data_IF_944266138079
#
_entry.id   IF_944266138079
#
_cell.length_a   1.000
_cell.length_b   1.000
_cell.length_c   1.000
_cell.angle_alpha   90.00
_cell.angle_beta   90.00
_cell.angle_gamma   90.00
#
_symmetry.space_group_name_H-M   'P 1'
#
loop_
_entity.id
_entity.type
_entity.pdbx_description
1 polymer ?
#
# COMPACT_ATOMS: atom_id res chain seq x y z
N UNK A 1 8.10 -31.22 7.38
CA UNK A 1 6.86 -30.18 8.63
C UNK A 1 6.61 -29.58 8.11
N UNK A 2 7.23 -28.32 7.59
CA UNK A 2 6.08 -26.76 7.28
C UNK A 2 5.29 -27.12 6.60
N UNK A 3 5.65 -27.72 5.27
CA UNK A 3 4.40 -27.92 3.85
C UNK A 3 2.97 -28.58 4.74
N UNK A 4 3.33 -29.71 6.08
CA UNK A 4 2.32 -30.32 6.08
C UNK A 4 1.59 -28.76 7.25
N UNK A 5 1.77 -28.47 7.85
CA UNK A 5 1.51 -27.61 8.61
C UNK A 5 0.80 -26.27 7.77
N UNK A 6 1.51 -26.00 6.58
CA UNK A 6 0.85 -24.85 5.95
C UNK A 6 -0.82 -25.86 5.54
N UNK A 7 -0.63 -26.80 5.23
CA UNK A 7 -2.02 -27.11 4.32
C UNK A 7 -3.07 -27.05 5.88
N UNK A 8 -2.56 -27.79 6.76
CA UNK A 8 -3.37 -28.10 7.85
C UNK A 8 -3.89 -26.37 8.13
N UNK A 9 -3.14 -25.43 8.11
CA UNK A 9 -3.49 -24.29 8.48
C UNK A 9 -4.66 -23.41 7.03
N UNK A 10 -4.53 -24.10 6.06
CA UNK A 10 -5.02 -23.64 4.52
C UNK A 10 -6.38 -23.14 4.45
N UNK A 11 -6.96 -23.97 5.34
CA UNK A 11 -8.65 -24.09 5.69
C UNK A 11 -9.01 -22.96 6.37
N UNK A 12 -8.34 -22.05 7.73
CA UNK A 12 -8.04 -21.92 9.21
C UNK A 12 -7.77 -20.17 8.50
N UNK A 13 -6.58 -20.51 7.67
CA UNK A 13 -6.13 -19.24 6.78
C UNK A 13 -7.12 -18.81 6.51
N UNK A 14 -7.92 -19.02 5.17
CA UNK A 14 -8.21 -19.02 4.48
C UNK A 14 -9.62 -18.04 5.01
N UNK A 15 -10.53 -18.59 5.87
CA UNK A 15 -11.86 -18.11 7.17
C UNK A 15 -10.89 -16.89 7.63
N UNK A 16 -9.66 -17.28 7.99
CA UNK A 16 -9.09 -15.78 8.96
C UNK A 16 -8.67 -14.34 8.17
N UNK A 17 -8.64 -14.47 6.83
CA UNK A 17 -8.08 -13.77 5.78
C UNK A 17 -9.26 -13.26 5.03
N UNK A 18 -10.41 -13.68 5.04
CA UNK A 18 -11.55 -13.03 4.61
C UNK A 18 -12.21 -12.11 5.15
N UNK A 19 -12.31 -12.66 6.52
CA UNK A 19 -12.51 -12.16 7.86
C UNK A 19 -11.51 -10.47 8.21
N UNK A 20 -10.48 -10.70 7.83
CA UNK A 20 -9.43 -9.42 7.30
C UNK A 20 -9.34 -8.59 6.30
N UNK A 21 -9.87 -9.15 5.88
CA UNK A 21 -10.34 -7.94 4.39
C UNK A 21 -11.66 -7.66 4.76
N UNK A 22 -12.32 -7.84 5.20
CA UNK A 22 -13.77 -7.76 5.92
C UNK A 22 -13.94 -6.64 6.65
N UNK A 23 -12.98 -6.53 7.82
CA UNK A 23 -12.77 -5.72 8.27
C UNK A 23 -11.99 -4.69 8.03
N UNK A 24 -11.11 -4.62 6.30
CA UNK A 24 -10.94 -3.65 5.68
C UNK A 24 -11.39 -2.70 5.46
N UNK A 25 -12.15 -3.24 4.71
CA UNK A 25 -13.31 -2.84 4.04
C UNK A 25 -14.45 -2.23 4.72
N UNK A 26 -14.94 -2.65 5.24
CA UNK A 26 -16.16 -2.68 5.98
C UNK A 26 -15.84 -1.40 7.57
N UNK A 27 -14.74 -1.24 7.70
CA UNK A 27 -14.81 -0.63 9.27
C UNK A 27 -13.64 0.82 9.18
N UNK A 28 -13.73 1.55 10.12
CA UNK A 28 -12.95 2.60 9.96
C UNK A 28 -12.00 2.28 10.76
N UNK A 29 -11.24 3.35 10.19
CA UNK A 29 -9.58 2.81 9.91
C UNK A 29 -9.16 2.23 11.52
N UNK A 30 -9.77 3.02 12.61
CA UNK A 30 -9.16 2.94 13.92
C UNK A 30 -9.64 1.51 14.86
N UNK A 31 -11.08 1.04 14.33
CA UNK A 31 -11.58 -0.16 14.71
C UNK A 31 -10.82 -1.42 13.78
N UNK A 32 -10.69 -1.06 12.01
CA UNK A 32 -10.30 -1.86 11.83
C UNK A 32 -8.20 -2.40 12.08
N UNK A 33 -7.90 -1.77 12.34
CA UNK A 33 -6.95 -1.70 13.12
C UNK A 33 -6.60 -2.74 14.27
N UNK A 34 -7.17 -2.11 14.97
CA UNK A 34 -7.67 -2.66 16.58
C UNK A 34 -7.73 -4.11 16.11
N UNK A 35 -9.34 -4.58 15.05
CA UNK A 35 -9.46 -5.91 15.18
C UNK A 35 -8.28 -6.89 14.11
N UNK A 36 -7.59 -5.91 13.23
CA UNK A 36 -6.79 -6.44 12.70
C UNK A 36 -5.42 -7.12 13.37
N UNK A 37 -4.73 -6.17 14.50
CA UNK A 37 -4.34 -5.98 15.77
C UNK A 37 -4.73 -7.87 16.70
N UNK A 38 -6.05 -8.07 16.70
CA UNK A 38 -6.50 -8.81 17.80
C UNK A 38 -6.36 -10.02 16.60
N UNK A 39 -6.70 -9.97 14.98
CA UNK A 39 -6.62 -11.49 14.66
C UNK A 39 -4.90 -11.82 14.41
N UNK A 40 -3.91 -11.03 14.65
CA UNK A 40 -2.46 -11.78 14.85
C UNK A 40 -1.81 -10.55 13.64
N UNK A 41 -2.35 -9.47 13.01
CA UNK A 41 -1.45 -8.84 12.21
C UNK A 41 -1.00 -7.36 13.16
N UNK A 42 0.64 -7.63 12.91
CA UNK A 42 1.26 -7.13 13.32
C UNK A 42 2.03 -5.25 12.59
N UNK A 43 0.95 -4.44 12.77
CA UNK A 43 1.14 -2.95 12.30
C UNK A 43 2.40 -2.20 13.31
N UNK A 44 3.06 -1.82 12.64
CA UNK A 44 4.06 -0.77 13.25
C UNK A 44 4.29 0.36 12.21
N UNK A 45 3.63 1.76 12.89
CA UNK A 45 4.18 2.52 12.44
C UNK A 45 4.91 3.86 12.78
N UNK A 46 5.72 4.08 11.92
CA UNK A 46 6.71 5.56 12.84
C UNK A 46 6.17 6.38 11.69
N UNK A 47 6.49 8.05 11.53
CA UNK A 47 6.26 8.73 11.59
C UNK A 47 7.49 9.82 11.79
N UNK A 48 8.26 10.07 10.64
CA UNK A 48 9.27 11.64 11.21
C UNK A 48 9.05 12.85 10.38
N UNK A 49 8.28 12.76 9.69
CA UNK A 49 7.32 13.55 9.41
C UNK A 49 6.20 14.61 10.39
N UNK A 50 6.49 15.25 10.94
CA UNK A 50 5.71 15.87 12.06
C UNK A 50 4.91 16.72 11.52
N UNK A 51 4.84 17.29 10.61
CA UNK A 51 4.08 18.19 9.50
C UNK A 51 2.34 17.73 9.63
N UNK A 52 2.17 17.96 10.85
CA UNK A 52 0.35 17.90 11.23
C UNK A 52 -0.07 19.67 10.93
N UNK A 53 0.74 20.53 10.08
CA UNK A 53 0.32 21.47 9.83
C UNK A 53 -0.78 21.73 8.94
N UNK A 54 -1.93 22.67 9.09
CA UNK A 54 -3.26 22.86 7.97
C UNK A 54 -2.55 22.85 6.56
N UNK A 55 -3.61 22.46 5.63
CA UNK A 55 -2.93 22.96 3.97
C UNK A 55 -3.30 24.14 3.55
N UNK A 56 -1.47 24.35 3.76
CA UNK A 56 -1.78 25.86 2.58
C UNK A 56 -2.75 25.97 1.74
N UNK A 57 -3.67 26.52 1.75
CA UNK A 57 -4.52 26.83 1.23
C UNK A 57 -4.43 26.97 -0.23
N UNK A 58 -3.30 27.34 -0.88
CA UNK A 58 -2.70 27.09 -2.33
C UNK A 58 -1.80 25.99 -2.68
N UNK A 59 -1.77 25.07 -2.10
CA UNK A 59 -0.64 24.13 -2.16
C UNK A 59 -0.80 22.47 -2.75
N UNK A 60 -0.62 21.97 -3.64
CA UNK A 60 -0.59 20.81 -4.57
C UNK A 60 -0.75 19.83 -3.80
N UNK A 61 -1.86 18.67 -3.54
CA UNK A 61 -1.41 17.63 -2.90
C UNK A 61 -0.01 16.72 -2.51
N UNK A 62 0.51 16.29 -1.50
CA UNK A 62 1.63 15.43 -0.94
C UNK A 62 1.37 14.27 -1.54
N UNK A 63 2.58 13.93 -2.59
CA UNK A 63 3.40 12.61 -2.94
C UNK A 63 3.38 12.10 -2.06
N UNK A 64 2.97 11.32 -1.73
CA UNK A 64 3.43 9.65 -1.00
C UNK A 64 4.18 8.82 -2.16
N UNK A 65 5.07 8.64 -1.23
CA UNK A 65 6.38 7.75 -2.72
C UNK A 65 6.60 6.24 -2.05
N UNK A 66 6.01 5.42 -2.05
CA UNK A 66 6.29 4.11 -1.39
C UNK A 66 7.60 2.75 -2.07
N UNK A 67 8.12 2.44 -1.34
CA UNK A 67 9.18 1.15 -1.81
C UNK A 67 7.50 0.09 -1.97
N UNK A 68 7.65 -0.98 -2.52
CA UNK A 68 6.40 -1.94 -3.21
C UNK A 68 6.54 -2.90 -2.48
N UNK A 69 5.95 -3.31 -1.61
CA UNK A 69 6.45 -5.07 -1.04
C UNK A 69 5.38 -6.12 -1.25
N UNK A 70 3.97 -5.44 -1.38
CA UNK A 70 2.62 -6.26 -1.87
C UNK A 70 1.61 -5.08 -2.23
N UNK A 71 0.73 -5.86 -3.02
CA UNK A 71 -0.37 -4.52 -2.83
C UNK A 71 -1.30 -3.70 -2.01
N UNK A 72 -0.84 -4.04 -1.21
CA UNK A 72 -1.95 -3.81 0.52
C UNK A 72 -0.61 -2.69 0.91
N UNK A 73 0.34 -2.37 0.06
CA UNK A 73 1.41 -0.98 0.71
C UNK A 73 0.47 0.10 0.64
N UNK A 74 -0.35 0.77 0.01
CA UNK A 74 -1.02 2.02 -0.12
C UNK A 74 -2.08 1.90 0.99
N UNK A 75 -3.00 0.46 1.12
CA UNK A 75 -4.01 0.29 2.00
C UNK A 75 -3.34 0.58 3.48
N UNK A 76 -2.73 -0.03 4.02
CA UNK A 76 -1.67 0.15 5.36
C UNK A 76 -1.25 1.51 5.46
N UNK A 77 -0.74 1.95 4.63
CA UNK A 77 0.04 3.39 4.63
C UNK A 77 -1.87 4.45 4.90
N UNK A 78 -2.83 4.27 4.05
CA UNK A 78 -3.73 4.96 4.47
C UNK A 78 -4.24 4.83 5.67
N UNK A 79 -4.69 3.82 6.03
CA UNK A 79 -5.27 3.32 7.31
C UNK A 79 -4.27 3.67 8.57
N UNK A 80 -3.01 3.80 8.86
CA UNK A 80 -1.82 4.27 9.01
C UNK A 80 -2.10 5.36 9.60
N UNK A 81 -2.05 6.29 8.45
CA UNK A 81 -1.89 7.78 8.85
C UNK A 81 -3.39 8.19 8.57
N UNK A 82 -4.27 7.43 8.76
CA UNK A 82 -5.83 7.72 9.69
C UNK A 82 -6.48 9.10 8.64
N UNK A 83 -6.11 8.95 6.94
CA UNK A 83 -6.42 9.97 6.04
C UNK A 83 -6.64 8.98 4.41
N UNK A 84 -7.65 9.71 4.29
CA UNK A 84 -8.19 9.10 2.33
C UNK A 84 -6.45 9.69 2.03
N UNK A 85 -6.30 8.31 1.24
CA UNK A 85 -4.83 8.55 0.22
C UNK A 85 -5.71 8.42 -1.44
N UNK A 86 -5.42 8.86 -2.81
CA UNK A 86 -5.77 8.13 -3.90
C UNK A 86 -4.83 7.41 -4.12
N UNK A 87 -4.51 6.08 -4.31
CA UNK A 87 -3.68 5.29 -5.13
C UNK A 87 -3.52 4.99 -6.81
N UNK A 88 -2.00 5.83 -6.78
CA UNK A 88 -1.83 5.32 -8.52
C UNK A 88 -0.91 4.12 -8.48
N UNK A 89 -1.51 3.09 -9.81
CA UNK A 89 -0.89 1.84 -9.41
C UNK A 89 -0.73 1.31 -11.14
N UNK A 90 0.14 0.68 -11.52
CA UNK A 90 0.51 0.52 -12.85
C UNK A 90 -0.33 -0.72 -12.86
N UNK A 91 -1.20 -1.08 -13.34
CA UNK A 91 -1.75 -2.26 -14.30
C UNK A 91 -2.42 -3.17 -13.04
N UNK A 92 -3.03 -2.52 -12.39
CA UNK A 92 -4.17 -3.23 -11.41
C UNK A 92 -5.19 -3.81 -12.00
N UNK A 93 -5.72 -5.09 -11.89
CA UNK A 93 -6.71 -5.83 -12.74
C UNK A 93 -8.35 -5.08 -11.93
N UNK A 94 -9.09 -4.54 -12.99
CA UNK A 94 -10.61 -4.07 -12.93
C UNK A 94 -11.15 -4.38 -11.35
N UNK A 95 -10.77 -6.04 -10.95
CA UNK A 95 -11.42 -6.41 -9.98
C UNK A 95 -10.84 -6.37 -8.37
N UNK A 96 -9.59 -5.95 -8.44
CA UNK A 96 -8.59 -5.47 -7.56
C UNK A 96 -9.21 -4.01 -7.14
N UNK A 97 -9.90 -3.46 -8.16
CA UNK A 97 -9.77 -2.45 -8.07
C UNK A 97 -10.98 -1.87 -7.27
N UNK A 98 -12.29 -2.88 -7.62
CA UNK A 98 -13.23 -2.92 -6.99
C UNK A 98 -13.33 -3.08 -5.60
N UNK A 99 -12.30 -3.94 -5.37
CA UNK A 99 -12.36 -4.48 -3.47
C UNK A 99 -11.31 -3.32 -3.18
N UNK A 100 -10.68 -3.07 -3.38
CA UNK A 100 -10.07 -2.16 -3.18
C UNK A 100 -10.67 -0.97 -1.64
N UNK A 101 -10.16 -0.58 -0.67
CA UNK A 101 -10.58 0.01 0.79
C UNK A 101 -10.30 1.53 0.47
N UNK A 102 -9.57 1.79 -1.13
CA UNK A 102 -9.37 3.02 -1.02
C UNK A 102 -9.36 3.48 -2.51
N UNK A 103 -9.87 5.05 -3.10
CA UNK A 103 -9.69 5.20 -4.43
C UNK A 103 -8.50 4.82 -5.00
N UNK A 104 -8.44 3.66 -6.23
CA UNK A 104 -7.27 3.38 -7.24
C UNK A 104 -7.66 4.29 -8.32
N UNK A 105 -6.42 4.22 -8.88
CA UNK A 105 -6.10 5.03 -10.01
C UNK A 105 -5.51 3.99 -10.90
N UNK A 106 -5.39 3.61 -12.00
CA UNK A 106 -4.93 2.67 -12.98
C UNK A 106 -4.02 3.62 -14.31
N UNK A 107 -2.77 3.68 -13.78
CA UNK A 107 -2.00 4.01 -15.17
C UNK A 107 -1.80 3.15 -16.29
N UNK A 108 -1.53 4.06 -17.48
CA UNK A 108 -1.74 3.17 -18.79
C UNK A 108 -0.34 2.98 -19.23
N UNK A 109 0.83 3.79 -18.67
CA UNK A 109 2.41 3.23 -18.70
C UNK A 109 2.57 4.58 -20.17
N UNK A 110 1.75 5.73 -20.19
CA UNK A 110 2.22 6.40 -21.49
C UNK A 110 2.88 7.35 -20.21
N UNK A 111 4.14 7.88 -20.42
CA UNK A 111 4.48 9.13 -19.42
C UNK A 111 3.61 10.55 -19.42
N UNK A 112 3.49 10.74 -20.27
CA UNK A 112 2.42 12.18 -20.75
C UNK A 112 1.32 12.16 -20.53
N UNK A 113 0.67 11.07 -20.49
CA UNK A 113 -0.91 10.87 -20.25
C UNK A 113 -1.38 10.47 -18.59
N UNK A 114 -0.04 9.93 -18.03
CA UNK A 114 0.18 9.52 -16.92
C UNK A 114 0.15 10.65 -15.48
N UNK A 115 1.67 11.26 -16.45
CA UNK A 115 1.80 12.14 -15.65
C UNK A 115 0.77 13.23 -15.72
N UNK A 116 -0.09 13.53 -16.50
CA UNK A 116 -1.39 14.51 -16.91
C UNK A 116 -2.25 14.27 -15.30
N UNK A 117 -2.45 12.97 -15.74
CA UNK A 117 -3.67 12.32 -14.62
C UNK A 117 -2.91 12.27 -13.10
N UNK A 118 -1.67 11.98 -12.76
CA UNK A 118 -1.26 12.35 -11.57
C UNK A 118 -1.66 13.97 -11.24
N UNK A 119 -1.76 14.70 -12.10
CA UNK A 119 -1.06 15.82 -11.90
C UNK A 119 -2.34 16.35 -11.19
N UNK A 120 -3.58 16.40 -11.98
CA UNK A 120 -4.51 16.67 -11.80
C UNK A 120 -5.55 15.88 -11.05
N UNK A 121 -4.96 14.69 -10.11
CA UNK A 121 -4.88 14.15 -8.84
C UNK A 121 -4.22 14.61 -7.87
N UNK A 122 -3.38 15.39 -7.76
CA UNK A 122 -2.67 15.88 -6.77
C UNK A 122 -2.96 17.29 -6.33
N UNK A 123 -3.84 18.03 -7.90
CA UNK A 123 -4.91 19.05 -7.22
C UNK A 123 -6.15 18.94 -6.66
N UNK A 124 -5.97 17.84 -6.30
CA UNK A 124 -7.46 17.29 -5.27
C UNK A 124 -7.02 16.71 -3.87
N UNK A 125 -5.94 16.40 -4.44
CA UNK A 125 -5.74 15.90 -2.76
C UNK A 125 -4.50 15.10 -2.42
N UNK A 126 -3.94 14.57 -1.65
CA UNK A 126 -3.25 13.49 -1.38
C UNK A 126 -2.62 12.18 -2.30
N UNK A 127 -1.61 12.18 -3.01
CA UNK A 127 -1.39 10.98 -3.99
C UNK A 127 -0.35 9.91 -3.64
N UNK A 128 -0.98 8.48 -3.40
CA UNK A 128 0.25 7.50 -3.22
C UNK A 128 0.91 6.71 -4.22
N UNK A 129 1.90 6.52 -4.29
CA UNK A 129 2.62 5.92 -5.72
C UNK A 129 4.10 5.02 -5.47
N UNK A 130 3.71 4.10 -6.41
CA UNK A 130 5.00 2.89 -6.05
C UNK A 130 5.81 2.73 -6.96
N UNK A 131 6.68 3.60 -7.01
CA UNK A 131 7.44 3.88 -8.67
C UNK A 131 8.20 2.69 -8.60
N UNK A 132 8.48 1.82 -8.47
CA UNK A 132 8.34 0.52 -8.87
C UNK A 132 7.94 -0.03 -9.67
N UNK A 133 6.58 0.08 -10.33
CA UNK A 133 5.65 -0.30 -10.62
C UNK A 133 5.54 -1.97 -10.70
N UNK A 134 6.03 -3.01 -9.89
CA UNK A 134 5.87 -3.85 -9.30
C UNK A 134 6.42 -4.48 -7.88
N UNK A 135 5.63 -4.99 -7.25
CA UNK A 135 5.96 -5.74 -5.69
C UNK A 135 7.38 -6.41 -5.96
N UNK A 136 8.39 -6.57 -5.43
CA UNK A 136 9.40 -6.93 -5.06
C UNK A 136 9.33 -7.40 -3.30
N UNK A 137 9.95 -9.05 -4.00
CA UNK A 137 10.05 -9.53 -2.17
C UNK A 137 11.52 -9.75 -1.68
N UNK A 138 12.38 -9.44 -2.95
CA UNK A 138 13.54 -9.56 -2.01
C UNK A 138 14.31 -7.99 -1.18
N UNK A 139 15.72 -8.52 -0.80
CA UNK A 139 15.97 -7.04 0.26
C UNK A 139 16.07 -6.24 -0.36
N UNK A 140 16.27 -6.14 -1.57
CA UNK A 140 16.68 -4.60 -2.27
C UNK A 140 15.76 -3.89 -2.73
N UNK A 141 15.44 -2.80 -3.19
CA UNK A 141 14.53 -2.08 -3.74
C UNK A 141 14.74 -2.36 -5.26
N UNK A 142 13.84 -2.12 -6.42
CA UNK A 142 13.72 -2.14 -7.39
C UNK A 142 13.84 -0.60 -8.25
N UNK A 143 14.03 -0.55 -9.40
CA UNK A 143 14.64 1.11 -9.95
C UNK A 143 13.28 1.52 -9.91
N UNK A 144 13.18 2.64 -9.62
CA UNK A 144 11.99 4.00 -9.61
C UNK A 144 12.25 4.30 -10.97
N UNK A 145 10.56 4.62 -11.79
CA UNK A 145 10.25 5.67 -12.51
C UNK A 145 10.49 6.98 -12.10
N UNK A 146 11.18 7.52 -13.08
CA UNK A 146 11.83 9.22 -12.58
C UNK A 146 10.39 10.11 -12.76
N UNK A 147 9.06 9.14 -13.43
CA UNK A 147 7.84 10.41 -13.28
C UNK A 147 7.36 11.31 -12.08
N UNK A 148 7.72 10.73 -10.83
CA UNK A 148 7.01 11.11 -9.93
C UNK A 148 7.85 12.21 -9.01
N UNK A 149 9.17 11.92 -9.25
CA UNK A 149 9.95 13.04 -9.13
C UNK A 149 9.83 14.08 -9.65
N UNK A 150 9.38 14.36 -11.02
CA UNK A 150 9.29 15.72 -12.27
C UNK A 150 7.70 16.11 -11.74
N UNK A 151 6.86 15.54 -11.18
CA UNK A 151 5.44 16.20 -10.69
C UNK A 151 5.55 17.15 -9.87
N UNK A 152 6.20 17.10 -8.65
CA UNK A 152 5.94 17.73 -7.74
C UNK A 152 7.15 17.74 -6.81
N UNK A 153 7.60 19.04 -5.85
CA UNK A 153 8.41 19.08 -5.16
C UNK A 153 7.81 18.39 -3.23
N UNK A 154 6.60 18.42 -3.82
CA UNK A 154 6.11 17.75 -2.21
C UNK A 154 6.02 16.43 -2.10
N UNK A 155 7.18 16.25 -1.67
CA UNK A 155 7.72 14.11 -1.94
C UNK A 155 7.45 13.90 -0.61
N UNK A 156 7.00 12.95 -0.22
CA UNK A 156 7.25 12.48 1.45
C UNK A 156 7.31 10.86 1.06
N UNK A 157 8.56 10.60 0.94
CA UNK A 157 9.41 9.29 0.66
C UNK A 157 8.74 8.15 2.27
N UNK A 158 8.22 6.74 1.89
CA UNK A 158 7.74 5.96 2.96
C UNK A 158 8.36 4.76 2.83
N UNK A 159 8.63 4.31 3.84
CA UNK A 159 9.43 2.85 3.61
C UNK A 159 8.42 1.52 4.29
N UNK A 160 8.23 0.38 3.45
CA UNK A 160 7.38 -0.39 3.89
C UNK A 160 8.09 -1.75 4.13
N UNK A 161 7.72 -2.37 4.98
CA UNK A 161 9.03 -3.89 5.08
C UNK A 161 7.90 -4.88 5.67
N UNK A 162 7.58 -5.96 4.87
CA UNK A 162 6.17 -6.68 4.61
C UNK A 162 7.37 -7.96 4.96
N UNK A 163 6.02 -8.80 6.25
CA UNK A 163 6.91 -9.74 6.39
C UNK A 163 5.76 -11.40 6.58
N UNK A 164 6.25 -12.18 6.54
CA UNK A 164 5.27 -13.00 6.05
C UNK A 164 5.92 -14.38 6.95
N UNK A 165 4.89 -15.61 6.98
CA UNK A 165 5.67 -16.86 7.47
C UNK A 165 5.35 -17.94 6.51
N UNK A 166 4.18 -18.31 5.75
CA UNK A 166 3.60 -19.39 5.17
C UNK A 166 3.43 -19.02 3.80
N UNK A 167 2.40 -17.47 3.24
CA UNK A 167 2.12 -17.37 2.21
C UNK A 167 2.61 -15.87 1.86
N UNK A 168 3.59 -16.33 0.54
CA UNK A 168 3.71 -14.72 -0.09
C UNK A 168 2.68 -13.72 -0.92
N UNK A 169 2.47 -12.77 -0.87
CA UNK A 169 0.66 -11.93 -1.44
C UNK A 169 1.47 -11.40 -2.58
N UNK A 170 2.83 -12.05 -3.30
CA UNK A 170 3.12 -11.43 -4.65
C UNK A 170 3.42 -12.28 -5.34
N UNK A 171 2.11 -12.51 -6.44
CA UNK A 171 2.44 -13.70 -7.59
C UNK A 171 2.81 -12.57 -8.64
N UNK A 172 3.99 -13.31 -9.09
CA UNK A 172 4.79 -13.14 -10.18
C UNK A 172 3.68 -13.18 -11.58
N UNK A 173 3.36 -14.81 -11.78
CA UNK A 173 2.88 -15.06 -12.70
C UNK A 173 1.25 -15.75 -12.33
N UNK A 174 -0.08 -15.33 -12.65
CA UNK A 174 -1.61 -15.35 -12.32
C UNK A 174 -2.52 -14.63 -11.89
N UNK A 175 -3.28 -14.69 -11.16
CA UNK A 175 -4.26 -14.02 -10.28
C UNK A 175 -3.55 -12.92 -8.89
N UNK A 176 -2.77 -11.99 -9.64
CA UNK A 176 -2.44 -10.46 -8.40
C UNK A 176 -3.86 -10.28 -7.48
N UNK A 177 -4.77 -10.32 -8.15
CA UNK A 177 -5.97 -10.23 -7.04
C UNK A 177 -6.45 -11.17 -5.41
N UNK A 178 -5.38 -12.42 -6.05
CA UNK A 178 -5.19 -13.24 -4.43
C UNK A 178 -4.01 -12.88 -3.65
N UNK A 179 -2.89 -12.25 -4.04
CA UNK A 179 -2.05 -11.54 -3.58
C UNK A 179 -2.43 -10.87 -2.09
N UNK A 180 -3.61 -9.82 -1.73
CA UNK A 180 -3.70 -10.11 -0.18
C UNK A 180 -4.56 -11.11 0.35
N UNK A 181 -4.83 -11.90 -0.25
CA UNK A 181 -6.03 -13.31 0.32
C UNK A 181 -4.73 -14.00 1.05
N UNK A 182 -3.48 -14.45 0.20
CA UNK A 182 -2.21 -14.73 0.47
C UNK A 182 -1.37 -14.22 1.77
N UNK A 183 -1.12 -12.59 1.45
CA UNK A 183 -0.63 -12.25 2.44
C UNK A 183 -1.49 -12.10 3.73
N UNK A 184 -3.00 -12.24 3.61
CA UNK A 184 -3.66 -12.12 5.07
C UNK A 184 -3.97 -13.75 5.49
N UNK A 185 -3.95 -14.59 4.87
CA UNK A 185 -3.88 -15.85 5.53
C UNK A 185 -2.85 -16.32 6.35
N UNK A 186 -1.95 -15.57 6.81
CA UNK A 186 -0.34 -15.95 7.57
C UNK A 186 -0.78 -15.42 8.83
N UNK A 187 -0.63 -16.76 9.45
CA UNK A 187 -0.94 -16.77 11.39
C UNK A 187 -0.60 -15.24 12.22
N UNK A 188 0.80 -14.54 11.73
CA UNK A 188 1.27 -13.43 12.22
C UNK A 188 2.06 -12.48 11.10
N UNK A 189 0.92 -11.86 10.04
CA UNK A 189 1.86 -11.08 9.45
C UNK A 189 2.62 -10.01 9.48
N UNK A 190 3.64 -9.17 9.95
CA UNK A 190 3.77 -8.19 10.02
C UNK A 190 4.12 -7.22 9.06
N UNK A 191 4.10 -5.96 9.05
CA UNK A 191 4.16 -4.76 8.30
C UNK A 191 4.07 -3.77 9.14
N UNK A 192 5.94 -3.09 8.51
CA UNK A 192 6.50 -1.93 9.04
C UNK A 192 6.20 -0.91 8.06
N UNK A 193 5.52 0.08 8.37
CA UNK A 193 5.75 1.61 7.70
C UNK A 193 6.31 2.58 8.50
N UNK A 194 7.10 3.46 7.74
CA UNK A 194 8.11 4.23 8.20
C UNK A 194 8.24 5.36 7.33
N UNK A 195 7.27 6.77 7.66
CA UNK A 195 7.24 7.97 6.89
C UNK A 195 7.90 8.63 7.04
N UNK A 196 9.07 9.12 6.18
CA UNK A 196 10.37 9.63 6.18
C UNK A 196 10.06 11.20 6.32
N UNK A 197 11.19 11.96 6.29
CA UNK A 197 10.83 13.28 5.93
C UNK A 197 10.60 13.65 4.80
N UNK A 198 9.83 14.85 4.72
CA UNK A 198 9.89 15.41 3.53
C UNK A 198 11.10 15.65 2.61
N UNK A 199 11.28 15.59 1.26
CA UNK A 199 12.34 15.80 0.66
C UNK A 199 12.61 17.71 0.46
N UNK A 200 14.25 17.48 0.08
CA UNK A 200 14.34 19.10 0.13
C UNK A 200 13.90 19.28 -1.56
N UNK A 201 13.43 21.02 -1.03
CA UNK A 201 13.17 21.42 -2.48
C UNK A 201 14.60 21.94 -2.62
N UNK A 202 14.75 21.64 -4.37
CA UNK A 202 15.72 21.83 -5.19
C UNK A 202 15.79 23.36 -5.62
#
# INVERSE_FOLDING_TARGET
LATLAMFIWLPIGFFLAVFRISIGVLLPYHVANFLASLSGVRITFKSHNLYNGPPEKSKSGVLYVCNHRTLLDPVFLTTSLGKPLTAVTYSLSKFSELIAPLKTVSLKRDRKKDGEAMQRLLSKGDLVVCPEGTTCREPYLLRFSPLFAELTEDIVPVAVDARVSMFYGTTASGLKCLDPIFFLMNPRPVYCLEVLKKLPKE
#
